data_IF_659801288222
#
_entry.id   IF_659801288222
#
_cell.length_a   1.000
_cell.length_b   1.000
_cell.length_c   1.000
_cell.angle_alpha   90.00
_cell.angle_beta   90.00
_cell.angle_gamma   90.00
#
_symmetry.space_group_name_H-M   'P 1'
#
loop_
_entity.id
_entity.type
_entity.pdbx_description
1 polymer ?
#
# COMPACT_ATOMS: atom_id res chain seq x y z
N UNK A 1 4.79 -12.03 11.18
CA UNK A 1 5.68 -13.01 9.93
C UNK A 1 5.30 -11.76 8.69
N UNK A 2 6.72 -11.33 8.28
CA UNK A 2 6.94 -10.35 7.01
C UNK A 2 7.29 -11.52 6.46
N UNK A 3 6.64 -11.39 5.06
CA UNK A 3 7.08 -11.85 3.59
C UNK A 3 7.86 -10.78 2.76
N UNK A 4 9.13 -11.51 2.24
CA UNK A 4 9.34 -10.79 1.22
C UNK A 4 9.57 -11.77 -0.31
N UNK A 5 9.06 -11.21 -1.10
CA UNK A 5 9.72 -11.49 -2.30
C UNK A 5 10.29 -10.20 -3.31
N UNK A 6 11.85 -11.12 -3.63
CA UNK A 6 12.73 -10.12 -4.50
C UNK A 6 12.23 -10.72 -5.98
N UNK A 7 12.37 -9.52 -6.95
CA UNK A 7 12.25 -9.32 -8.17
C UNK A 7 13.47 -9.14 -8.56
N UNK A 8 13.76 -9.65 -9.67
CA UNK A 8 15.22 -9.79 -10.43
C UNK A 8 16.12 -8.51 -10.54
N UNK A 9 17.51 -8.82 -10.35
CA UNK A 9 18.38 -7.96 -10.24
C UNK A 9 18.25 -6.71 -10.38
N UNK A 10 18.73 -5.91 -9.47
CA UNK A 10 18.17 -4.48 -9.01
C UNK A 10 17.10 -3.86 -8.12
N UNK A 11 16.35 -4.75 -8.32
CA UNK A 11 14.70 -4.21 -7.87
C UNK A 11 14.70 -4.50 -6.27
N UNK A 12 14.24 -3.59 -5.14
CA UNK A 12 14.03 -3.17 -4.19
C UNK A 12 13.15 -4.66 -3.60
N UNK A 13 13.41 -4.76 -2.28
CA UNK A 13 12.16 -5.75 -1.57
C UNK A 13 11.00 -5.39 -1.42
N UNK A 14 9.96 -5.92 -1.60
CA UNK A 14 8.80 -5.86 -1.53
C UNK A 14 8.19 -6.74 0.18
N UNK A 15 8.01 -6.08 0.76
CA UNK A 15 7.70 -6.41 2.15
C UNK A 15 6.06 -6.18 2.46
N UNK A 16 5.16 -7.50 3.36
CA UNK A 16 3.95 -6.90 3.50
C UNK A 16 3.94 -8.17 5.25
N UNK A 17 2.78 -7.64 5.68
CA UNK A 17 2.44 -8.50 7.04
C UNK A 17 0.95 -8.78 6.67
N UNK A 18 0.83 -10.33 7.38
CA UNK A 18 -0.61 -10.98 6.76
C UNK A 18 -1.26 -9.70 7.68
N UNK A 19 -2.92 -9.62 7.84
CA UNK A 19 -3.88 -9.15 7.87
C UNK A 19 -4.59 -9.69 8.16
N UNK A 20 -6.30 -9.27 8.62
CA UNK A 20 -6.93 -10.21 9.11
C UNK A 20 -8.49 -8.91 8.72
N UNK A 21 -8.23 -9.37 7.01
CA UNK A 21 -9.20 -8.51 6.31
C UNK A 21 -9.57 -9.56 4.82
N UNK A 22 -10.65 -9.31 4.26
CA UNK A 22 -10.69 -9.68 2.97
C UNK A 22 -9.79 -9.38 1.98
N UNK A 23 -9.09 -7.97 2.19
CA UNK A 23 -7.90 -7.64 1.42
C UNK A 23 -7.12 -7.99 2.08
N UNK A 24 -6.83 -9.29 2.67
CA UNK A 24 -5.22 -9.11 3.20
C UNK A 24 -4.23 -9.35 1.80
N UNK A 25 -2.98 -8.92 2.17
CA UNK A 25 -1.83 -8.82 0.75
C UNK A 25 -1.48 -10.44 0.77
N UNK A 26 -1.51 -11.26 1.75
CA UNK A 26 -0.73 -12.27 1.57
C UNK A 26 -1.85 -13.23 0.72
N UNK A 27 -3.29 -13.43 0.89
CA UNK A 27 -4.13 -14.11 0.54
C UNK A 27 -4.33 -13.58 -1.04
N UNK A 28 -4.03 -12.31 -0.91
CA UNK A 28 -4.42 -11.23 -2.41
C UNK A 28 -3.57 -12.18 -3.65
N UNK A 29 -2.07 -12.18 -3.07
CA UNK A 29 -1.11 -12.24 -3.30
C UNK A 29 -1.20 -14.08 -3.82
N UNK A 30 -0.91 -15.08 -2.96
CA UNK A 30 -1.47 -16.44 -2.89
C UNK A 30 -2.97 -16.74 -4.86
N UNK A 31 -3.94 -16.08 -4.02
CA UNK A 31 -5.06 -16.07 -5.17
C UNK A 31 -4.22 -15.73 -6.58
N UNK A 32 -3.46 -14.42 -6.44
CA UNK A 32 -2.73 -14.52 -7.90
C UNK A 32 -1.89 -15.30 -8.31
N UNK A 33 -1.10 -15.93 -7.73
CA UNK A 33 -0.24 -17.00 -8.19
C UNK A 33 -1.08 -18.52 -8.51
N UNK A 34 -2.14 -18.50 -8.23
CA UNK A 34 -3.22 -19.69 -8.29
C UNK A 34 -3.86 -19.40 -9.68
N UNK A 35 -4.68 -18.64 -9.92
CA UNK A 35 -5.33 -17.46 -11.05
C UNK A 35 -4.69 -17.45 -12.18
N UNK A 36 -4.12 -16.53 -12.00
CA UNK A 36 -2.74 -16.10 -13.11
C UNK A 36 -1.66 -17.03 -13.14
N UNK A 37 -0.79 -17.88 -12.26
CA UNK A 37 -0.11 -18.62 -12.77
C UNK A 37 1.18 -17.90 -13.18
N UNK A 38 1.56 -16.84 -12.53
CA UNK A 38 2.96 -16.05 -13.41
C UNK A 38 4.52 -16.91 -14.19
N UNK A 39 4.81 -15.98 -15.17
CA UNK A 39 6.06 -17.22 -15.68
C UNK A 39 7.48 -16.87 -14.30
N UNK A 40 8.03 -17.56 -13.93
CA UNK A 40 9.01 -17.43 -12.84
C UNK A 40 9.83 -16.85 -13.07
N UNK A 41 10.19 -15.89 -14.00
CA UNK A 41 11.16 -15.10 -14.50
C UNK A 41 10.48 -14.02 -15.36
N UNK A 42 9.28 -14.38 -15.11
CA UNK A 42 8.84 -13.25 -15.79
C UNK A 42 7.96 -11.95 -14.72
N UNK A 43 7.51 -10.86 -15.39
CA UNK A 43 7.20 -9.75 -14.47
C UNK A 43 6.06 -10.01 -13.23
N UNK A 44 5.96 -9.79 -11.69
CA UNK A 44 5.63 -10.46 -10.82
C UNK A 44 4.06 -10.11 -10.89
N UNK A 45 3.45 -8.83 -11.32
CA UNK A 45 2.22 -8.54 -11.88
C UNK A 45 1.72 -9.16 -13.34
N UNK A 46 1.75 -10.19 -14.00
CA UNK A 46 1.82 -11.20 -15.07
C UNK A 46 -0.24 -11.27 -14.68
N UNK A 47 -0.85 -11.15 -15.49
CA UNK A 47 -1.95 -12.18 -15.46
C UNK A 47 -2.04 -13.10 -16.78
N UNK A 48 -3.26 -13.93 -16.43
CA UNK A 48 -3.64 -14.71 -17.36
C UNK A 48 -4.58 -14.01 -19.06
N UNK A 49 -4.59 -14.54 -20.06
CA UNK A 49 -4.95 -13.76 -21.11
C UNK A 49 -5.94 -14.84 -22.07
N UNK A 50 -6.15 -15.89 -21.53
CA UNK A 50 -6.23 -17.20 -22.25
C UNK A 50 -5.30 -18.17 -22.15
N UNK A 51 -4.87 -18.12 -23.19
CA UNK A 51 -3.75 -18.95 -23.07
C UNK A 51 -1.97 -18.27 -23.23
N UNK A 52 -2.16 -17.09 -22.96
CA UNK A 52 -1.05 -16.01 -22.67
C UNK A 52 -0.71 -15.33 -21.66
N UNK A 53 0.17 -14.90 -21.14
CA UNK A 53 0.41 -14.25 -19.90
C UNK A 53 0.45 -12.76 -20.36
N UNK A 54 0.44 -11.67 -19.89
CA UNK A 54 0.37 -10.52 -20.00
C UNK A 54 0.91 -9.50 -18.83
N UNK A 55 1.94 -8.84 -18.84
CA UNK A 55 2.51 -8.07 -17.91
C UNK A 55 0.92 -7.21 -17.51
N UNK A 56 0.50 -6.41 -16.06
CA UNK A 56 -0.17 -5.58 -15.66
C UNK A 56 0.54 -4.36 -15.98
N UNK A 57 0.19 -3.37 -16.65
CA UNK A 57 0.44 -2.10 -16.92
C UNK A 57 0.28 -1.31 -16.74
N UNK A 58 0.33 -0.10 -15.72
CA UNK A 58 -0.42 0.96 -15.14
C UNK A 58 -1.75 1.54 -16.01
N UNK A 59 -1.68 1.59 -17.07
CA UNK A 59 -2.93 1.81 -18.23
C UNK A 59 -4.16 1.18 -18.02
N UNK A 60 -3.55 -0.69 -17.98
CA UNK A 60 -4.12 -1.53 -17.62
C UNK A 60 -5.08 -1.59 -16.61
N UNK A 61 -4.19 -1.57 -15.75
CA UNK A 61 -4.91 -1.52 -14.00
C UNK A 61 -6.18 -0.10 -13.83
N UNK A 62 -5.47 1.03 -14.58
CA UNK A 62 -6.56 2.68 -14.23
C UNK A 62 -7.56 2.01 -15.45
N UNK A 63 -7.92 1.84 -16.25
CA UNK A 63 -8.91 1.43 -17.34
C UNK A 63 -9.36 0.54 -16.64
N UNK A 64 -9.62 -1.23 -15.65
CA UNK A 64 -9.58 -2.05 -15.41
C UNK A 64 -10.43 -1.49 -14.13
N UNK A 65 -9.74 -0.76 -13.05
CA UNK A 65 -10.55 -0.35 -12.08
C UNK A 65 -11.41 0.64 -12.79
N UNK A 66 -11.40 1.70 -13.23
CA UNK A 66 -12.41 2.46 -13.70
C UNK A 66 -13.83 2.24 -13.95
N UNK A 67 -13.76 1.10 -15.11
CA UNK A 67 -14.61 0.24 -15.78
C UNK A 67 -15.49 -0.39 -14.36
N UNK A 68 -15.04 -1.35 -13.45
CA UNK A 68 -15.57 -1.90 -12.42
C UNK A 68 -16.42 -0.65 -11.27
N UNK A 69 -15.38 0.70 -11.21
CA UNK A 69 -15.96 1.36 -10.15
C UNK A 69 -17.14 2.26 -10.81
N UNK A 70 -17.37 2.13 -12.47
CA UNK A 70 -18.20 3.20 -13.33
C UNK A 70 -19.77 2.21 -13.33
N UNK A 71 -19.42 1.00 -13.14
CA UNK A 71 -20.29 -0.39 -13.38
C UNK A 71 -21.67 -0.15 -11.93
N UNK A 72 -20.63 0.04 -10.87
CA UNK A 72 -20.85 -0.12 -9.38
C UNK A 72 -21.34 1.55 -8.63
N UNK A 73 -21.71 2.51 -10.09
CA UNK A 73 -21.87 3.47 -9.57
C UNK A 73 -21.02 4.66 -9.01
N UNK A 74 -19.84 3.93 -8.85
CA UNK A 74 -18.96 5.07 -8.41
C UNK A 74 -17.95 5.78 -9.19
N UNK A 75 -17.42 6.97 -8.72
CA UNK A 75 -16.83 8.33 -9.77
C UNK A 75 -15.42 6.95 -9.72
N UNK A 76 -14.94 7.82 -11.27
CA UNK A 76 -13.24 6.73 -11.31
C UNK A 76 -11.99 7.43 -10.54
N UNK A 77 -11.54 6.63 -10.27
CA UNK A 77 -10.25 7.01 -9.30
C UNK A 77 -8.96 7.31 -10.38
N UNK A 78 -7.65 8.49 -10.19
CA UNK A 78 -6.60 8.40 -10.41
C UNK A 78 -5.96 7.90 -10.02
N UNK A 79 -4.45 7.52 -10.65
CA UNK A 79 -3.71 7.12 -10.03
C UNK A 79 -2.72 7.73 -8.82
N UNK A 80 -2.70 9.03 -9.09
CA UNK A 80 -2.11 10.06 -8.07
C UNK A 80 -3.41 10.17 -6.90
N UNK A 81 -4.29 10.09 -6.94
CA UNK A 81 -4.86 9.63 -5.99
C UNK A 81 -5.04 8.45 -4.90
N UNK A 82 -4.64 7.54 -5.93
CA UNK A 82 -5.08 5.93 -4.92
C UNK A 82 -3.61 6.29 -4.28
N UNK A 83 -2.82 6.09 -4.88
CA UNK A 83 -1.16 6.76 -3.67
C UNK A 83 -1.63 8.07 -2.28
N UNK A 84 -2.47 8.64 -2.65
CA UNK A 84 -2.66 9.44 -1.73
C UNK A 84 -3.44 9.14 -0.75
N UNK A 85 -4.76 8.05 -1.46
CA UNK A 85 -5.30 7.96 -0.15
C UNK A 85 -5.04 6.47 0.55
N UNK A 86 -3.84 5.75 -0.37
CA UNK A 86 -2.84 4.84 0.56
C UNK A 86 -2.29 5.42 1.80
N UNK A 87 -1.72 6.70 1.34
CA UNK A 87 -0.83 7.58 2.59
C UNK A 87 -1.74 7.99 3.37
N UNK A 88 -2.57 8.22 3.45
CA UNK A 88 -3.88 8.82 4.22
C UNK A 88 -4.53 7.75 4.86
N UNK A 89 -4.84 6.70 4.44
CA UNK A 89 -4.74 5.27 5.17
C UNK A 89 -4.27 4.82 5.88
N UNK A 90 -2.99 4.88 5.79
CA UNK A 90 -1.81 4.45 6.40
C UNK A 90 -1.46 5.62 8.06
N UNK A 91 -1.56 6.92 7.64
CA UNK A 91 -1.82 8.05 9.14
C UNK A 91 -3.01 7.25 9.80
N UNK A 92 -4.31 7.16 9.64
CA UNK A 92 -5.38 7.18 10.23
C UNK A 92 -5.18 5.49 10.67
N UNK A 93 -4.31 4.78 10.75
CA UNK A 93 -3.98 3.47 11.55
C UNK A 93 -2.52 4.21 12.32
N UNK A 94 -2.65 5.37 12.57
CA UNK A 94 -1.47 5.27 13.73
C UNK A 94 0.10 5.42 13.36
N UNK A 95 0.18 5.26 11.67
CA UNK A 95 1.25 4.89 11.10
C UNK A 95 2.57 6.17 11.39
N UNK A 96 3.22 6.16 11.98
CA UNK A 96 4.02 7.78 12.01
C UNK A 96 4.85 8.16 10.24
N UNK A 97 4.70 9.50 10.54
CA UNK A 97 4.84 10.10 9.07
C UNK A 97 5.76 9.83 8.50
N UNK A 98 7.74 9.51 8.87
CA UNK A 98 8.22 8.82 8.51
C UNK A 98 8.06 7.47 7.97
N UNK A 99 7.94 6.75 8.66
CA UNK A 99 7.07 5.05 7.99
C UNK A 99 6.40 5.56 6.75
N UNK A 100 4.92 5.99 6.83
CA UNK A 100 4.73 6.65 5.87
C UNK A 100 5.24 7.00 4.93
N UNK A 101 6.43 7.87 4.83
CA UNK A 101 6.74 8.50 4.32
C UNK A 101 7.75 7.26 2.98
N UNK A 102 8.67 6.27 3.78
CA UNK A 102 9.62 5.45 3.06
C UNK A 102 8.18 4.61 2.42
N UNK A 103 7.09 4.05 3.12
CA UNK A 103 6.33 2.98 2.56
C UNK A 103 6.08 3.44 1.25
N UNK A 104 5.79 4.67 1.52
CA UNK A 104 4.93 5.43 0.06
C UNK A 104 5.92 5.85 -0.85
N UNK A 105 6.99 5.57 -0.74
CA UNK A 105 8.33 6.31 -1.63
C UNK A 105 8.10 7.50 -1.70
N UNK A 106 7.96 8.22 -0.61
CA UNK A 106 8.00 9.79 -0.94
C UNK A 106 9.23 10.74 -0.92
N UNK A 107 9.75 10.94 -1.93
CA UNK A 107 11.20 11.88 -1.76
C UNK A 107 10.91 12.99 -1.23
N UNK A 108 9.95 13.96 -0.04
CA UNK A 108 9.62 14.84 0.01
C UNK A 108 8.21 14.68 0.86
N UNK A 109 8.07 15.97 1.81
CA UNK A 109 7.14 15.97 2.75
C UNK A 109 5.90 16.40 1.95
N UNK A 110 5.50 16.33 0.51
CA UNK A 110 4.89 16.91 -0.22
C UNK A 110 3.61 16.37 -0.06
N UNK A 111 3.60 15.14 0.57
CA UNK A 111 2.45 14.32 0.68
C UNK A 111 1.17 14.68 1.85
N UNK A 112 1.91 15.86 2.83
CA UNK A 112 1.68 16.29 3.91
C UNK A 112 0.18 17.73 3.33
N UNK A 113 0.73 18.00 2.45
CA UNK A 113 -0.77 18.91 1.74
C UNK A 113 -1.95 17.97 1.41
N UNK A 114 -1.86 16.90 1.53
CA UNK A 114 -3.11 16.32 0.95
C UNK A 114 -3.84 15.54 2.07
N UNK A 115 -3.27 15.74 3.49
CA UNK A 115 -3.70 15.40 4.54
C UNK A 115 -4.75 15.64 4.79
N UNK A 116 -5.88 14.75 5.08
CA UNK A 116 -7.72 15.19 5.53
C UNK A 116 -7.67 14.65 7.05
N UNK A 117 -8.71 15.02 7.68
CA UNK A 117 -8.39 14.45 9.07
C UNK A 117 -7.67 14.91 9.95
N UNK A 118 -6.72 15.48 9.70
CA UNK A 118 -5.59 16.45 10.41
C UNK A 118 -6.28 16.16 12.12
N UNK A 119 -7.38 16.47 12.57
CA UNK A 119 -7.69 16.24 14.26
C UNK A 119 -7.11 14.47 14.64
N UNK A 120 -8.12 13.86 13.70
CA UNK A 120 -7.91 12.25 13.75
C UNK A 120 -6.48 11.97 13.68
N UNK A 121 -5.39 12.15 12.75
CA UNK A 121 -4.51 12.01 12.40
C UNK A 121 -3.30 12.66 13.77
N UNK A 122 -3.19 13.85 14.06
CA UNK A 122 -2.72 14.42 15.12
C UNK A 122 -3.21 14.50 16.31
N UNK A 123 -4.15 13.64 16.96
CA UNK A 123 -4.68 13.37 17.57
C UNK A 123 -3.61 12.88 19.11
N UNK A 124 -3.06 11.92 18.45
CA UNK A 124 -1.92 10.81 19.46
C UNK A 124 -0.90 12.02 19.71
N UNK A 125 -0.51 12.92 18.91
CA UNK A 125 0.65 13.50 19.34
C UNK A 125 0.12 14.97 20.12
N UNK A 126 -1.04 14.91 20.19
CA UNK A 126 -1.59 16.91 21.07
C UNK A 126 -2.02 15.79 22.60
N UNK A 127 -1.85 14.64 22.82
CA UNK A 127 -1.92 13.93 24.44
C UNK A 127 -1.13 14.96 25.41
N UNK A 128 -2.31 15.15 26.43
CA UNK A 128 -1.31 16.12 27.93
C UNK A 128 0.10 15.31 28.38
N UNK A 129 0.28 13.86 28.09
CA UNK A 129 1.59 13.14 28.70
C UNK A 129 2.20 13.07 27.02
N UNK A 130 3.24 13.48 26.71
CA UNK A 130 3.63 13.34 25.17
C UNK A 130 4.76 11.95 25.74
N UNK A 131 5.68 12.35 26.46
CA UNK A 131 6.43 11.42 26.86
C UNK A 131 6.40 9.96 27.28
N UNK A 132 5.01 9.86 27.16
CA UNK A 132 4.48 8.44 27.84
C UNK A 132 3.91 7.79 25.96
N UNK A 133 3.06 8.55 25.54
CA UNK A 133 3.20 7.89 23.88
C UNK A 133 4.03 7.87 23.14
N UNK A 134 5.38 8.92 23.33
CA UNK A 134 6.31 8.58 22.46
C UNK A 134 6.63 7.42 23.24
N UNK A 135 7.28 7.02 24.64
CA UNK A 135 8.28 5.51 24.50
C UNK A 135 6.87 4.49 24.30
N UNK A 136 5.49 4.86 24.55
CA UNK A 136 4.68 3.76 23.98
C UNK A 136 4.83 3.34 22.09
N UNK A 137 4.83 4.67 21.48
CA UNK A 137 4.84 4.09 19.86
C UNK A 137 6.04 3.36 19.94
N UNK A 138 7.41 3.91 20.43
CA UNK A 138 8.85 3.13 20.73
C UNK A 138 8.67 1.88 21.04
N UNK A 139 8.06 1.16 21.46
CA UNK A 139 7.73 0.07 22.20
C UNK A 139 7.19 -0.91 20.87
N UNK A 140 5.89 -0.28 20.46
CA UNK A 140 5.13 -0.68 19.93
C UNK A 140 5.49 -0.90 18.52
N UNK A 141 6.02 0.60 17.80
CA UNK A 141 6.44 0.45 16.21
C UNK A 141 7.74 1.12 16.60
N UNK A 142 8.90 0.21 16.17
CA UNK A 142 10.00 0.50 16.15
C UNK A 142 10.61 1.35 15.27
N UNK A 143 11.60 2.71 14.97
CA UNK A 143 12.30 3.49 14.46
C UNK A 143 12.57 2.35 12.63
N UNK A 144 12.48 2.95 12.05
CA UNK A 144 12.58 2.19 10.44
C UNK A 144 14.41 2.62 10.60
N UNK A 145 14.72 1.74 10.39
CA UNK A 145 16.40 1.98 10.27
C UNK A 145 17.17 2.11 8.95
#
# INVERSE_FOLDING_TARGET
HILQSKALHGLKDINWAKQNSPLDPHEAFNNHLKVNSPPANGPLSTYCNGRNHKALTKSKFLTTLTTTLKASGRPPLQGHGIRISATLKYLLRNMPFDIVKVKGRWVSNVFLVYLRHHTQILAPYMQAQPALHKSFLRITLPPVR
#
